data_IF_842534121793
#
_entry.id   IF_842534121793
#
_cell.length_a   1.000
_cell.length_b   1.000
_cell.length_c   1.000
_cell.angle_alpha   90.00
_cell.angle_beta   90.00
_cell.angle_gamma   90.00
#
_symmetry.space_group_name_H-M   'P 1'
#
loop_
_entity.id
_entity.type
_entity.pdbx_description
1 polymer ?
#
# COMPACT_ATOMS: atom_id res chain seq x y z
N UNK A 1 13.35 11.52 27.17
CA UNK A 1 12.15 12.58 26.58
C UNK A 1 11.05 12.25 25.94
N UNK A 2 9.91 11.46 26.60
CA UNK A 2 9.25 10.49 25.50
C UNK A 2 8.01 11.24 25.77
N UNK A 3 6.96 10.80 24.65
CA UNK A 3 5.87 11.31 24.35
C UNK A 3 4.94 10.92 26.11
N UNK A 4 4.23 11.70 25.96
CA UNK A 4 3.38 12.01 27.31
C UNK A 4 2.78 12.97 27.97
N UNK A 5 2.31 12.60 29.32
CA UNK A 5 1.26 13.98 29.94
C UNK A 5 2.33 14.10 30.77
N UNK A 6 2.08 15.36 31.11
CA UNK A 6 3.00 16.22 32.14
C UNK A 6 1.97 17.07 33.05
N UNK A 7 1.32 16.94 34.14
CA UNK A 7 0.44 17.32 34.86
C UNK A 7 1.13 19.08 35.28
N UNK A 8 0.42 19.99 35.56
CA UNK A 8 0.63 20.99 36.61
C UNK A 8 -0.38 21.52 37.18
N UNK A 9 -0.12 21.11 38.66
CA UNK A 9 -0.63 21.72 39.46
C UNK A 9 -0.56 23.29 39.99
N UNK A 10 -1.74 24.46 39.91
CA UNK A 10 -1.24 25.42 40.54
C UNK A 10 -2.31 25.42 42.01
N UNK A 11 -2.18 26.17 42.73
CA UNK A 11 -2.12 26.45 44.08
C UNK A 11 -2.46 28.12 44.42
N UNK A 12 -3.41 28.29 45.02
CA UNK A 12 -3.94 29.27 45.87
C UNK A 12 -3.80 29.18 47.13
N UNK A 13 -4.01 30.60 47.56
CA UNK A 13 -4.07 30.53 49.10
C UNK A 13 -4.89 31.80 49.45
N UNK A 14 -5.69 32.15 50.17
CA UNK A 14 -6.40 33.06 50.75
C UNK A 14 -6.00 33.69 51.96
N UNK A 15 -6.20 35.03 52.23
CA UNK A 15 -5.46 35.58 53.26
C UNK A 15 -6.31 35.11 54.76
N UNK A 16 -7.12 34.01 55.02
CA UNK A 16 -7.05 33.13 55.88
C UNK A 16 -6.38 31.94 56.16
N UNK A 17 -5.56 31.53 54.96
CA UNK A 17 -4.87 30.42 55.08
C UNK A 17 -5.16 28.69 54.71
N UNK A 18 -6.26 29.05 53.37
CA UNK A 18 -7.34 28.28 52.75
C UNK A 18 -6.08 27.82 51.59
N UNK A 19 -5.91 26.73 51.43
CA UNK A 19 -5.00 26.39 50.13
C UNK A 19 -6.29 25.80 49.22
N UNK A 20 -6.14 25.83 47.68
CA UNK A 20 -6.73 25.43 47.08
C UNK A 20 -5.63 24.75 46.13
N UNK A 21 -6.26 23.92 44.79
CA UNK A 21 -5.78 24.03 43.93
C UNK A 21 -6.36 23.58 42.70
N UNK A 22 -5.48 23.33 41.87
CA UNK A 22 -6.62 22.87 40.30
C UNK A 22 -5.33 22.31 39.67
N UNK A 23 -5.41 21.64 38.22
CA UNK A 23 -4.56 20.78 37.80
C UNK A 23 -4.52 21.05 36.21
N UNK A 24 -3.81 21.06 35.41
CA UNK A 24 -3.66 21.53 34.12
C UNK A 24 -3.23 20.07 33.83
N UNK A 25 -3.47 19.40 32.26
CA UNK A 25 -2.72 18.09 31.90
C UNK A 25 -2.26 18.17 30.86
N UNK A 26 -0.99 18.94 30.39
CA UNK A 26 -0.04 18.95 29.13
C UNK A 26 -0.08 17.78 28.38
N UNK A 27 0.09 17.29 27.45
CA UNK A 27 0.10 16.80 26.14
C UNK A 27 1.69 16.88 25.29
N UNK A 28 3.00 16.08 25.44
CA UNK A 28 3.61 16.04 24.59
C UNK A 28 3.86 15.34 23.81
N UNK A 29 4.05 15.30 22.66
CA UNK A 29 4.14 14.58 21.23
C UNK A 29 5.59 14.66 20.63
N UNK A 30 6.00 13.61 20.58
CA UNK A 30 7.35 13.70 19.48
C UNK A 30 7.53 12.40 19.37
N UNK A 31 6.69 11.40 19.27
CA UNK A 31 6.70 10.37 18.35
C UNK A 31 6.37 10.64 16.66
N UNK A 32 7.29 9.91 16.24
CA UNK A 32 7.40 9.89 14.94
C UNK A 32 6.53 8.76 14.08
N UNK A 33 5.09 9.35 12.59
CA UNK A 33 4.33 8.45 12.20
C UNK A 33 5.21 7.53 11.98
N UNK A 34 4.95 6.07 11.48
CA UNK A 34 5.31 5.04 10.43
C UNK A 34 4.32 4.95 9.52
N UNK A 35 4.74 4.95 8.44
CA UNK A 35 3.93 4.58 7.07
C UNK A 35 4.34 3.08 6.09
N UNK A 36 3.46 2.67 5.49
CA UNK A 36 3.69 1.75 4.74
C UNK A 36 2.87 1.85 3.40
N UNK A 37 4.01 1.65 2.17
CA UNK A 37 3.16 0.97 0.90
C UNK A 37 2.93 -0.27 0.57
N UNK A 38 1.80 -0.99 0.67
CA UNK A 38 1.00 -1.88 0.25
C UNK A 38 0.56 -2.03 -1.31
N UNK A 39 0.87 -3.13 -1.46
CA UNK A 39 0.51 -4.00 -3.10
C UNK A 39 0.97 -4.70 -3.46
N UNK A 40 0.10 -5.62 -4.44
CA UNK A 40 0.69 -7.34 -4.68
C UNK A 40 1.24 -7.01 -6.32
N UNK A 41 2.25 -7.61 -6.16
CA UNK A 41 3.27 -7.53 -7.33
C UNK A 41 2.86 -8.39 -8.68
N UNK A 42 2.39 -7.86 -9.70
CA UNK A 42 2.00 -9.07 -10.68
C UNK A 42 2.95 -10.25 -10.92
N UNK A 43 4.44 -10.54 -10.43
CA UNK A 43 5.45 -10.94 -11.11
C UNK A 43 6.64 -10.98 -9.82
N UNK A 44 7.32 -11.37 -9.65
CA UNK A 44 8.63 -11.50 -8.76
C UNK A 44 8.00 -10.82 -7.06
N UNK A 45 9.38 -9.80 -7.02
CA UNK A 45 9.24 -8.78 -6.04
C UNK A 45 8.62 -7.20 -6.55
N UNK A 46 8.65 -6.85 -7.54
CA UNK A 46 8.95 -5.09 -7.91
C UNK A 46 7.72 -5.17 -9.30
N UNK A 47 7.64 -6.22 -9.81
CA UNK A 47 6.87 -5.84 -11.31
C UNK A 47 5.55 -5.85 -10.99
N UNK A 48 5.28 -4.74 -11.52
CA UNK A 48 3.14 -3.85 -11.07
C UNK A 48 2.74 -4.16 -13.01
N UNK A 49 1.60 -4.27 -12.69
CA UNK A 49 0.95 -3.66 -14.06
C UNK A 49 -0.05 -2.48 -14.04
N UNK A 50 -0.86 -2.34 -15.09
CA UNK A 50 -1.53 -0.69 -14.57
C UNK A 50 -2.45 -1.03 -13.77
N UNK A 51 -3.00 -1.88 -13.44
CA UNK A 51 -3.78 -1.86 -13.14
C UNK A 51 -3.61 -2.72 -11.16
N UNK A 52 -2.29 -2.43 -11.23
CA UNK A 52 -2.26 -2.97 -9.90
C UNK A 52 -2.33 -1.65 -8.89
N UNK A 53 -3.19 -1.89 -7.71
CA UNK A 53 -3.30 -0.52 -6.67
C UNK A 53 -2.30 -0.91 -5.99
N UNK A 54 -1.59 0.43 -5.43
CA UNK A 54 -1.07 0.66 -4.07
C UNK A 54 -1.68 1.74 -3.42
N UNK A 55 -1.41 0.91 -2.33
CA UNK A 55 -2.23 1.44 -0.67
C UNK A 55 -1.51 2.03 0.35
N UNK A 56 -1.35 3.17 0.95
CA UNK A 56 -0.34 3.57 1.64
C UNK A 56 -1.39 3.82 3.10
N UNK A 57 -0.37 3.21 3.85
CA UNK A 57 -1.11 3.05 5.73
C UNK A 57 -0.45 4.09 6.48
N UNK A 58 -0.50 4.51 7.49
CA UNK A 58 1.11 5.07 8.73
C UNK A 58 -0.21 4.74 9.90
N UNK A 59 0.90 4.88 11.24
CA UNK A 59 0.81 4.50 12.54
C UNK A 59 1.59 5.72 13.37
N UNK A 60 0.90 6.15 14.07
CA UNK A 60 1.57 7.07 14.84
C UNK A 60 1.78 6.54 16.28
N UNK A 61 1.76 5.19 16.96
CA UNK A 61 1.47 4.40 18.20
C UNK A 61 0.54 5.35 19.06
N UNK A 62 1.43 5.80 20.43
CA UNK A 62 1.08 6.71 21.40
C UNK A 62 0.96 7.88 21.17
N UNK A 63 1.16 8.71 19.98
CA UNK A 63 1.50 9.92 19.54
C UNK A 63 0.13 10.73 18.90
N UNK A 64 0.16 11.64 18.59
CA UNK A 64 -1.09 12.43 18.46
C UNK A 64 -1.99 12.30 17.52
N UNK A 65 -1.56 11.05 16.50
CA UNK A 65 -2.00 10.34 15.51
C UNK A 65 -1.88 11.08 14.11
N UNK A 66 -1.94 9.98 13.24
CA UNK A 66 -1.65 10.48 12.00
C UNK A 66 -2.88 11.46 11.30
N UNK A 67 -2.05 12.86 10.82
CA UNK A 67 -2.79 13.85 10.45
C UNK A 67 -2.61 13.76 8.63
N UNK A 68 -1.64 13.64 8.12
CA UNK A 68 -1.59 13.57 6.34
C UNK A 68 -0.36 12.73 6.13
N UNK A 69 -0.41 11.57 4.55
CA UNK A 69 0.57 10.54 4.23
C UNK A 69 0.63 11.69 2.67
N UNK A 70 1.81 11.97 2.67
CA UNK A 70 2.30 12.57 1.04
C UNK A 70 2.83 11.31 0.42
N UNK A 71 2.64 11.05 -0.77
CA UNK A 71 3.58 10.41 -1.67
C UNK A 71 4.06 11.04 -3.14
N UNK A 72 4.86 10.93 -3.73
CA UNK A 72 4.95 10.97 -4.98
C UNK A 72 5.89 9.88 -5.98
N UNK A 73 5.69 10.14 -7.07
CA UNK A 73 5.97 8.78 -8.67
C UNK A 73 7.12 9.81 -8.73
N UNK A 74 8.65 8.96 -8.98
CA UNK A 74 9.53 10.06 -8.97
C UNK A 74 10.12 11.19 -8.72
N UNK A 75 10.25 11.95 -9.31
CA UNK A 75 10.57 13.77 -9.20
C UNK A 75 9.37 14.68 -9.23
N UNK A 76 7.94 13.88 -9.24
CA UNK A 76 6.45 14.74 -9.47
C UNK A 76 6.93 15.38 -7.93
N UNK A 77 5.64 16.42 -8.08
CA UNK A 77 5.34 17.16 -6.57
C UNK A 77 4.61 16.00 -5.85
N UNK A 78 4.78 16.19 -4.23
CA UNK A 78 4.09 15.36 -3.77
C UNK A 78 2.69 15.54 -3.74
N UNK A 79 1.84 14.58 -3.32
CA UNK A 79 0.29 14.26 -3.35
C UNK A 79 0.01 14.17 -1.93
N UNK A 80 -1.51 15.01 -1.62
CA UNK A 80 -1.72 13.86 -0.57
C UNK A 80 -2.82 12.46 -0.59
N UNK A 81 -2.20 11.44 0.16
CA UNK A 81 -2.75 10.75 0.00
C UNK A 81 -4.20 10.29 0.47
N UNK A 82 -5.13 10.35 -0.38
CA UNK A 82 -6.77 10.07 -0.02
C UNK A 82 -7.58 8.89 -0.45
N UNK A 83 -6.83 8.16 -1.72
CA UNK A 83 -7.28 6.18 -1.77
C UNK A 83 -6.22 5.88 -2.47
N UNK A 84 -6.39 4.39 -2.50
CA UNK A 84 -5.59 4.35 -3.07
C UNK A 84 -5.09 4.19 -4.78
N UNK A 85 -3.80 4.52 -5.54
CA UNK A 85 -4.02 5.16 -7.03
C UNK A 85 -2.89 3.82 -7.61
N UNK A 86 -2.59 3.96 -9.13
CA UNK A 86 -2.24 2.88 -10.16
C UNK A 86 -1.20 3.69 -10.63
N UNK A 87 -0.20 2.92 -11.81
CA UNK A 87 0.10 3.52 -12.64
C UNK A 87 0.06 3.55 -14.13
N UNK A 88 -1.88 3.51 -14.44
CA UNK A 88 -2.57 3.49 -15.36
C UNK A 88 -2.03 4.78 -16.52
N UNK A 89 -1.70 5.72 -16.09
CA UNK A 89 -1.02 6.90 -16.73
C UNK A 89 0.11 6.87 -17.34
N UNK A 90 0.92 5.88 -16.68
CA UNK A 90 2.52 5.87 -17.46
C UNK A 90 2.79 4.73 -18.08
N UNK A 91 4.18 4.73 -19.04
CA UNK A 91 4.88 4.04 -19.75
C UNK A 91 5.62 3.07 -18.98
N UNK A 92 5.78 1.47 -19.56
CA UNK A 92 6.43 0.59 -18.99
C UNK A 92 7.79 1.09 -19.13
N UNK A 93 7.94 0.42 -17.48
CA UNK A 93 9.94 0.79 -16.97
C UNK A 93 9.83 0.81 -15.57
N UNK A 94 10.57 1.35 -15.20
CA UNK A 94 11.17 1.99 -13.25
C UNK A 94 10.94 2.80 -12.77
N UNK A 95 9.85 2.74 -12.00
CA UNK A 95 9.24 4.25 -10.88
C UNK A 95 9.66 3.88 -9.66
N UNK A 96 10.36 5.03 -9.24
CA UNK A 96 10.28 5.17 -7.71
C UNK A 96 9.19 5.79 -6.85
N UNK A 97 8.57 5.37 -5.97
CA UNK A 97 7.36 5.48 -5.46
C UNK A 97 8.13 6.48 -3.94
N UNK A 98 8.09 7.43 -3.48
CA UNK A 98 8.81 7.95 -2.14
C UNK A 98 7.38 8.14 -1.08
N UNK A 99 7.14 8.28 -0.14
CA UNK A 99 6.28 8.43 0.74
C UNK A 99 6.57 8.59 2.04
N UNK A 100 5.84 9.61 2.91
CA UNK A 100 6.14 9.66 4.28
C UNK A 100 4.71 10.10 4.64
N UNK A 101 5.23 10.05 6.33
CA UNK A 101 3.74 10.37 7.11
C UNK A 101 3.70 11.59 7.60
N UNK A 102 3.01 12.39 8.48
CA UNK A 102 2.97 13.39 8.98
C UNK A 102 2.01 13.31 10.31
N UNK A 103 2.05 13.29 11.00
CA UNK A 103 0.88 13.25 12.85
C UNK A 103 0.08 14.68 12.85
N UNK A 104 -0.49 14.54 13.44
CA UNK A 104 -1.29 15.99 14.01
C UNK A 104 -0.73 16.89 14.77
N UNK A 105 0.95 17.00 15.07
CA UNK A 105 1.43 18.03 16.13
C UNK A 105 2.50 19.16 15.12
N UNK A 106 2.69 17.74 14.16
CA UNK A 106 3.88 18.31 12.91
C UNK A 106 5.12 17.69 12.71
N UNK A 107 5.19 16.41 13.80
CA UNK A 107 6.49 15.44 13.30
C UNK A 107 5.99 14.52 12.12
N UNK A 108 7.06 14.76 11.56
CA UNK A 108 7.82 14.27 10.02
C UNK A 108 8.52 12.89 10.23
N UNK A 109 7.54 11.76 9.28
CA UNK A 109 8.38 10.46 9.01
C UNK A 109 9.78 10.96 7.96
N UNK A 110 10.85 10.50 8.24
CA UNK A 110 11.66 10.21 7.06
C UNK A 110 11.35 9.30 5.71
N UNK A 111 11.61 9.79 4.51
CA UNK A 111 10.92 9.58 3.48
C UNK A 111 11.55 8.02 2.95
N UNK A 112 10.51 7.21 2.88
CA UNK A 112 10.66 5.77 2.69
C UNK A 112 10.21 6.03 0.79
N UNK A 113 11.14 5.15 0.19
CA UNK A 113 11.46 4.76 -0.86
C UNK A 113 11.33 2.96 -1.53
N UNK A 114 10.32 2.92 -2.82
CA UNK A 114 10.14 2.09 -2.93
C UNK A 114 10.25 1.76 -4.90
N UNK A 115 11.25 0.70 -5.45
CA UNK A 115 11.47 0.77 -6.71
C UNK A 115 10.39 -0.16 -7.50
N UNK A 116 9.58 -0.36 -8.28
CA UNK A 116 8.66 -0.99 -9.03
C UNK A 116 9.05 -0.63 -10.57
N UNK A 117 8.80 -2.35 -11.41
CA UNK A 117 8.60 -1.92 -12.59
C UNK A 117 7.58 -2.50 -13.23
N UNK A 118 6.92 -0.83 -13.82
CA UNK A 118 5.43 -1.51 -14.91
C UNK A 118 6.18 -2.41 -15.83
N UNK A 119 4.85 -3.56 -16.01
CA UNK A 119 5.61 -4.04 -16.88
C UNK A 119 4.21 -4.47 -17.87
N UNK A 120 4.50 -4.50 -19.16
CA UNK A 120 2.74 -5.23 -19.95
C UNK A 120 2.26 -6.56 -20.03
N UNK A 121 1.25 -6.83 -19.87
CA UNK A 121 0.26 -7.83 -19.67
C UNK A 121 0.59 -8.75 -20.71
N UNK A 122 1.39 -9.79 -20.78
CA UNK A 122 0.99 -10.05 -22.13
C UNK A 122 -0.15 -10.86 -22.59
N UNK A 123 -0.52 -10.17 -23.95
CA UNK A 123 -1.24 -10.63 -24.78
C UNK A 123 -1.82 -11.69 -24.74
N UNK A 124 -2.58 -12.67 -24.74
CA UNK A 124 -3.16 -14.10 -25.33
C UNK A 124 -2.47 -13.86 -26.56
N UNK A 125 -2.04 -14.87 -27.12
CA UNK A 125 -1.69 -15.67 -28.44
C UNK A 125 -3.17 -15.25 -29.42
N UNK A 126 -2.51 -14.47 -30.35
CA UNK A 126 -3.69 -14.38 -31.62
C UNK A 126 -4.42 -15.74 -31.74
N UNK A 127 -5.91 -15.24 -31.68
CA UNK A 127 -6.76 -16.34 -32.26
C UNK A 127 -6.46 -16.66 -33.29
N UNK A 128 -6.41 -18.31 -33.80
CA UNK A 128 -6.50 -18.46 -35.22
C UNK A 128 -7.40 -18.61 -35.93
N UNK A 129 -7.70 -17.54 -36.72
CA UNK A 129 -8.95 -17.09 -37.38
C UNK A 129 -9.57 -18.77 -37.85
N UNK A 130 -10.68 -19.10 -37.72
CA UNK A 130 -11.53 -20.32 -37.95
C UNK A 130 -11.15 -21.71 -36.87
N UNK A 131 -9.88 -21.24 -35.91
CA UNK A 131 -10.13 -22.48 -34.62
C UNK A 131 -10.59 -21.64 -33.55
N UNK A 132 -11.48 -22.53 -32.64
CA UNK A 132 -11.73 -22.52 -31.39
C UNK A 132 -10.92 -23.47 -30.63
N UNK A 133 -10.22 -22.98 -29.39
CA UNK A 133 -9.22 -23.61 -28.88
C UNK A 133 -9.67 -24.39 -28.16
N UNK A 134 -11.15 -24.35 -27.52
CA UNK A 134 -12.01 -25.42 -27.04
C UNK A 134 -12.43 -26.57 -27.99
N UNK A 135 -13.00 -25.96 -28.97
CA UNK A 135 -12.97 -27.38 -30.37
C UNK A 135 -11.72 -27.82 -30.68
N UNK A 136 -10.81 -27.52 -30.45
CA UNK A 136 -9.37 -28.32 -31.00
C UNK A 136 -8.79 -29.11 -29.36
N UNK A 137 -8.86 -29.03 -28.49
CA UNK A 137 -8.83 -29.75 -27.32
C UNK A 137 -9.69 -30.91 -27.17
N UNK A 138 -11.09 -30.52 -27.80
CA UNK A 138 -12.21 -31.88 -27.56
C UNK A 138 -11.84 -32.68 -28.96
N UNK A 139 -11.01 -32.20 -30.00
CA UNK A 139 -11.04 -33.07 -31.29
C UNK A 139 -9.59 -34.25 -31.03
N UNK A 140 -8.42 -33.45 -30.32
CA UNK A 140 -7.44 -34.25 -29.44
C UNK A 140 -7.96 -35.04 -28.77
N UNK A 141 -8.75 -35.13 -27.66
CA UNK A 141 -8.92 -35.75 -26.82
C UNK A 141 -9.82 -37.09 -27.14
N UNK A 142 -10.90 -36.63 -28.12
CA UNK A 142 -12.09 -37.49 -28.85
C UNK A 142 -10.77 -39.02 -29.62
N UNK A 143 -10.12 -37.83 -30.22
CA UNK A 143 -9.35 -38.53 -31.27
C UNK A 143 -8.18 -39.95 -30.41
N UNK A 144 -7.76 -39.65 -29.53
CA UNK A 144 -7.37 -40.18 -28.14
C UNK A 144 -8.05 -41.29 -28.14
N UNK A 145 -9.08 -41.22 -27.05
CA UNK A 145 -10.10 -41.79 -26.42
C UNK A 145 -10.69 -42.89 -27.67
N UNK A 146 -10.87 -42.81 -28.96
CA UNK A 146 -10.80 -43.36 -29.94
C UNK A 146 -9.46 -44.35 -30.27
N UNK A 147 -8.85 -43.82 -30.03
CA UNK A 147 -7.13 -44.76 -30.44
C UNK A 147 -7.14 -45.57 -29.03
N UNK A 148 -7.43 -44.77 -27.95
CA UNK A 148 -7.35 -46.15 -26.69
C UNK A 148 -8.15 -47.43 -27.26
N UNK A 149 -9.22 -46.71 -27.37
CA UNK A 149 -10.53 -48.26 -27.55
C UNK A 149 -9.88 -48.89 -28.73
N UNK A 150 -9.25 -48.52 -30.24
CA UNK A 150 -9.15 -48.88 -31.31
C UNK A 150 -7.98 -49.85 -30.47
N UNK A 151 -6.92 -49.53 -29.72
CA UNK A 151 -5.65 -50.16 -29.01
C UNK A 151 -6.21 -51.71 -28.19
N UNK A 152 -7.21 -51.58 -27.43
CA UNK A 152 -7.76 -52.33 -26.80
C UNK A 152 -8.44 -53.48 -26.96
N UNK A 153 -9.31 -53.10 -28.50
CA UNK A 153 -10.11 -54.37 -29.35
C UNK A 153 -9.31 -55.13 -30.13
N UNK A 154 -8.14 -55.04 -30.18
CA UNK A 154 -7.07 -55.30 -30.76
C UNK A 154 -6.15 -56.33 -30.17
N UNK A 155 -6.20 -56.49 -29.00
CA UNK A 155 -5.66 -57.36 -27.77
C UNK A 155 -6.25 -58.20 -27.59
#
# INVERSE_FOLDING_TARGET
SNSGSVTIRFYANDTTGNIGYTDVIIYKDIDVPSSQLIFTPYSGTIAVITSTIFTLTANDGLGSGVSVIRYKINDSSWIDYTDGFDLSGYAIGYYNISYYAIDNVGNIENVNSILVELVEIPSPPPEIPGFDLIFMLVVIGVSLIISIRKRKNNS
#
